data_IF_311863220428
#
_entry.id   IF_311863220428
#
_cell.length_a   1.000
_cell.length_b   1.000
_cell.length_c   1.000
_cell.angle_alpha   90.00
_cell.angle_beta   90.00
_cell.angle_gamma   90.00
#
_symmetry.space_group_name_H-M   'P 1'
#
loop_
_entity.id
_entity.type
_entity.pdbx_description
1 polymer ?
#
# COMPACT_ATOMS: atom_id res chain seq x y z
N UNK A 1 56.70 -61.31 -33.00
CA UNK A 1 56.77 -60.96 -34.40
C UNK A 1 54.99 -60.58 -33.92
N UNK A 2 54.37 -59.58 -33.64
CA UNK A 2 54.19 -58.85 -35.00
C UNK A 2 53.53 -56.89 -34.59
N UNK A 3 54.07 -56.15 -35.11
CA UNK A 3 53.81 -54.54 -34.43
C UNK A 3 52.54 -54.59 -35.31
N UNK A 4 51.83 -53.30 -34.14
CA UNK A 4 50.63 -52.49 -35.16
C UNK A 4 50.39 -51.21 -34.55
N UNK A 5 51.43 -50.28 -34.02
CA UNK A 5 51.18 -49.18 -34.63
C UNK A 5 50.74 -48.53 -35.34
N UNK A 6 49.50 -48.16 -34.99
CA UNK A 6 48.56 -46.90 -35.77
C UNK A 6 47.68 -46.05 -34.86
N UNK A 7 48.38 -45.43 -34.45
CA UNK A 7 47.94 -44.01 -33.40
C UNK A 7 47.47 -43.23 -35.01
N UNK A 8 46.13 -42.81 -34.81
CA UNK A 8 45.65 -42.32 -36.49
C UNK A 8 45.56 -40.70 -35.73
N UNK A 9 46.57 -39.92 -35.99
CA UNK A 9 46.38 -38.61 -35.35
C UNK A 9 44.50 -37.89 -36.05
N UNK A 10 44.47 -37.51 -34.85
CA UNK A 10 42.43 -37.55 -34.38
C UNK A 10 43.07 -35.78 -35.52
N UNK A 11 42.54 -35.28 -36.56
CA UNK A 11 42.68 -33.59 -37.32
C UNK A 11 42.28 -33.01 -36.52
N UNK A 12 43.20 -31.94 -36.43
CA UNK A 12 43.22 -30.46 -35.41
C UNK A 12 42.25 -29.74 -35.08
N UNK A 13 40.89 -30.02 -36.31
CA UNK A 13 39.97 -29.83 -36.73
C UNK A 13 39.06 -30.37 -35.72
N UNK A 14 38.78 -31.67 -35.33
CA UNK A 14 38.07 -32.07 -34.09
C UNK A 14 38.20 -31.38 -32.62
N UNK A 15 39.35 -31.01 -32.10
CA UNK A 15 39.84 -30.46 -31.05
C UNK A 15 38.99 -29.22 -30.79
N UNK A 16 39.27 -28.00 -31.83
CA UNK A 16 38.55 -26.70 -32.49
C UNK A 16 37.07 -26.74 -31.97
N UNK A 17 36.85 -28.10 -32.58
CA UNK A 17 34.84 -28.25 -32.31
C UNK A 17 34.49 -28.42 -30.95
N UNK A 18 35.27 -29.35 -30.37
CA UNK A 18 34.87 -29.54 -28.94
C UNK A 18 35.32 -28.52 -27.63
N UNK A 19 35.98 -27.70 -27.84
CA UNK A 19 36.42 -26.29 -27.45
C UNK A 19 35.08 -25.27 -27.54
N UNK A 20 34.72 -25.13 -29.10
CA UNK A 20 33.64 -23.86 -29.15
C UNK A 20 32.18 -25.22 -28.54
N UNK A 21 32.10 -26.10 -28.47
CA UNK A 21 30.79 -26.38 -28.10
C UNK A 21 30.84 -26.73 -26.51
N UNK A 22 32.41 -26.74 -25.87
CA UNK A 22 32.37 -26.22 -24.12
C UNK A 22 32.43 -24.98 -24.08
N UNK A 23 32.43 -24.20 -24.72
CA UNK A 23 32.31 -22.67 -24.67
C UNK A 23 31.04 -22.13 -24.81
N UNK A 24 30.18 -23.02 -25.60
CA UNK A 24 28.59 -22.47 -26.19
C UNK A 24 27.82 -23.35 -24.22
N UNK A 25 28.26 -24.64 -23.92
CA UNK A 25 27.27 -25.23 -22.54
C UNK A 25 28.11 -24.38 -21.61
N UNK A 26 28.83 -23.65 -21.43
CA UNK A 26 29.19 -22.74 -20.38
C UNK A 26 28.38 -21.69 -19.87
N UNK A 27 27.36 -21.57 -21.01
CA UNK A 27 26.52 -20.17 -21.17
C UNK A 27 24.99 -20.64 -20.78
N UNK A 28 24.67 -21.76 -19.93
CA UNK A 28 23.83 -22.17 -19.82
C UNK A 28 23.11 -20.98 -19.04
N UNK A 29 22.04 -20.45 -19.49
CA UNK A 29 21.18 -18.90 -18.67
C UNK A 29 21.18 -19.80 -17.38
N UNK A 30 21.52 -19.40 -16.46
CA UNK A 30 20.52 -20.23 -14.72
C UNK A 30 19.78 -19.55 -15.11
N UNK A 31 18.17 -20.08 -15.01
CA UNK A 31 17.01 -19.18 -14.97
C UNK A 31 16.88 -19.71 -13.78
N UNK A 32 16.96 -18.51 -13.06
CA UNK A 32 16.91 -18.54 -11.47
C UNK A 32 15.14 -17.88 -11.00
N UNK A 33 14.47 -19.01 -10.88
CA UNK A 33 13.23 -18.99 -10.51
C UNK A 33 13.09 -18.38 -8.58
N UNK A 34 12.72 -17.13 -8.38
CA UNK A 34 12.42 -17.13 -7.14
C UNK A 34 10.44 -16.93 -6.91
N UNK A 35 10.23 -18.02 -6.16
CA UNK A 35 8.86 -18.40 -5.71
C UNK A 35 8.44 -17.88 -4.34
N UNK A 36 7.96 -16.77 -4.14
CA UNK A 36 7.31 -15.90 -3.14
C UNK A 36 6.38 -16.55 -2.63
N UNK A 37 6.11 -17.59 -1.62
CA UNK A 37 4.95 -18.22 -1.32
C UNK A 37 4.36 -17.40 -0.11
N UNK A 38 3.36 -16.09 -0.27
CA UNK A 38 2.74 -15.46 0.13
C UNK A 38 1.51 -16.19 1.02
N UNK A 39 1.51 -16.38 2.44
CA UNK A 39 0.29 -17.00 3.05
C UNK A 39 -1.08 -15.99 3.19
N UNK A 40 -1.69 -15.88 2.94
CA UNK A 40 -3.21 -15.17 3.55
C UNK A 40 -4.08 -15.77 3.76
N UNK A 41 -4.51 -15.46 4.95
CA UNK A 41 -5.50 -15.85 6.07
C UNK A 41 -6.85 -14.96 5.07
N UNK A 42 -7.67 -15.55 4.46
CA UNK A 42 -8.80 -15.06 4.02
C UNK A 42 -10.12 -15.00 5.11
N UNK A 43 -10.06 -14.35 5.63
CA UNK A 43 -11.11 -14.04 6.81
C UNK A 43 -12.58 -13.55 5.46
N UNK A 44 -13.44 -14.91 6.10
CA UNK A 44 -14.94 -14.42 5.52
C UNK A 44 -15.91 -13.61 6.08
N UNK A 45 -15.94 -12.17 5.84
CA UNK A 45 -16.56 -11.33 6.94
C UNK A 45 -18.16 -11.59 6.68
N UNK A 46 -18.61 -12.42 6.32
CA UNK A 46 -20.47 -12.85 5.85
C UNK A 46 -20.46 -14.10 6.69
N UNK A 47 -19.37 -15.02 6.73
CA UNK A 47 -19.85 -16.09 7.53
C UNK A 47 -18.68 -16.09 8.90
N UNK A 48 -18.61 -15.10 9.74
CA UNK A 48 -17.88 -15.07 10.60
C UNK A 48 -17.75 -16.30 11.68
N UNK A 49 -16.62 -16.84 11.75
CA UNK A 49 -16.56 -17.96 12.81
C UNK A 49 -17.09 -17.76 14.14
N UNK A 50 -17.35 -18.61 14.76
CA UNK A 50 -18.33 -18.45 16.03
C UNK A 50 -17.01 -18.15 17.43
N UNK A 51 -16.17 -16.94 16.94
CA UNK A 51 -15.23 -16.12 17.65
C UNK A 51 -15.48 -15.80 18.69
N UNK A 52 -15.21 -16.05 19.76
CA UNK A 52 -15.54 -15.04 21.31
C UNK A 52 -15.18 -13.69 21.41
N UNK A 53 -14.00 -13.08 20.05
CA UNK A 53 -13.75 -11.70 19.78
C UNK A 53 -14.14 -11.45 18.66
N UNK A 54 -15.31 -11.54 18.26
CA UNK A 54 -15.95 -10.74 17.42
C UNK A 54 -16.53 -9.36 18.19
N UNK A 55 -16.61 -8.28 17.18
CA UNK A 55 -17.47 -6.93 17.47
C UNK A 55 -18.64 -6.79 16.19
N UNK A 56 -20.24 -6.90 16.55
CA UNK A 56 -20.94 -6.93 15.86
C UNK A 56 -21.51 -5.12 15.41
N UNK A 57 -21.39 -4.67 14.67
CA UNK A 57 -21.53 -2.74 14.44
C UNK A 57 -22.70 -3.18 13.64
N UNK A 58 -24.04 -2.44 14.14
CA UNK A 58 -25.25 -2.17 13.61
C UNK A 58 -25.45 -0.80 12.48
N UNK A 59 -25.43 -0.73 11.77
CA UNK A 59 -26.07 0.24 10.36
C UNK A 59 -27.42 0.03 10.26
N UNK A 60 -27.55 1.02 9.77
CA UNK A 60 -29.47 1.57 9.30
C UNK A 60 -29.46 0.22 8.76
N UNK A 61 -28.91 -0.02 7.38
CA UNK A 61 -29.60 -1.31 6.99
C UNK A 61 -28.55 -2.92 7.06
N UNK A 62 -27.27 -2.99 7.59
CA UNK A 62 -26.33 -3.62 7.62
C UNK A 62 -25.75 -4.29 8.86
N UNK A 63 -25.59 -5.23 9.16
CA UNK A 63 -24.51 -5.72 10.24
C UNK A 63 -23.08 -5.53 9.55
N UNK A 64 -21.98 -5.33 9.83
CA UNK A 64 -20.79 -6.00 10.20
C UNK A 64 -20.03 -6.50 10.91
N UNK A 65 -19.07 -7.69 10.78
CA UNK A 65 -18.52 -8.16 12.18
C UNK A 65 -17.23 -7.98 11.85
N UNK A 66 -16.33 -7.62 12.85
CA UNK A 66 -15.39 -7.25 13.19
C UNK A 66 -14.38 -8.07 14.27
N UNK A 67 -13.24 -8.28 14.13
CA UNK A 67 -12.49 -8.72 15.05
C UNK A 67 -12.13 -7.48 16.05
N UNK A 68 -12.07 -7.50 17.65
CA UNK A 68 -11.85 -7.05 18.38
C UNK A 68 -10.81 -6.37 18.47
N UNK A 69 -9.62 -7.76 18.26
CA UNK A 69 -8.01 -7.57 18.50
C UNK A 69 -7.77 -6.41 17.39
N UNK A 70 -8.25 -6.60 16.25
CA UNK A 70 -7.82 -6.26 15.08
C UNK A 70 -8.18 -4.40 14.47
N UNK A 71 -9.25 -4.08 15.88
CA UNK A 71 -9.70 -2.99 16.03
C UNK A 71 -8.62 -2.00 16.86
N UNK A 72 -8.89 -2.75 18.23
CA UNK A 72 -7.79 -1.93 19.23
C UNK A 72 -6.61 -2.07 18.67
N UNK A 73 -5.80 -2.58 18.07
CA UNK A 73 -4.40 -2.60 17.64
C UNK A 73 -4.10 -1.24 16.23
N UNK A 74 -5.33 -1.28 16.06
CA UNK A 74 -4.78 -0.09 14.71
C UNK A 74 -6.28 1.36 15.24
N UNK A 75 -6.36 1.40 16.58
CA UNK A 75 -7.43 2.45 16.67
C UNK A 75 -7.70 2.46 18.53
N UNK A 76 -6.93 3.20 19.05
CA UNK A 76 -6.90 3.41 20.53
C UNK A 76 -9.02 3.98 20.50
N UNK A 77 -9.53 4.69 19.50
CA UNK A 77 -10.83 4.91 19.44
C UNK A 77 -11.66 3.50 20.14
N UNK A 78 -11.03 2.64 19.45
CA UNK A 78 -12.06 1.20 19.78
C UNK A 78 -11.46 0.46 20.50
N UNK A 79 -10.34 0.34 20.78
CA UNK A 79 -10.03 -0.04 21.67
C UNK A 79 -10.49 0.58 23.10
N UNK A 80 -10.47 1.64 23.39
CA UNK A 80 -11.21 2.40 24.83
C UNK A 80 -12.61 1.82 24.30
N UNK A 81 -13.64 2.14 23.75
CA UNK A 81 -15.06 1.95 23.21
C UNK A 81 -15.35 -0.13 23.84
N UNK A 82 -14.41 -0.94 23.15
CA UNK A 82 -14.52 -2.29 23.46
C UNK A 82 -14.39 -2.85 24.58
N UNK A 83 -13.58 -1.95 25.85
CA UNK A 83 -13.72 -2.06 27.05
C UNK A 83 -14.95 -2.15 27.62
N UNK A 84 -16.17 -1.91 27.08
CA UNK A 84 -17.61 -1.97 27.13
C UNK A 84 -18.55 -3.15 27.15
N UNK A 85 -17.22 -4.66 26.56
CA UNK A 85 -18.10 -5.81 25.94
C UNK A 85 -19.14 -5.89 25.38
N UNK A 86 -19.92 -4.94 24.78
CA UNK A 86 -20.86 -5.24 24.24
C UNK A 86 -20.62 -6.33 23.50
N UNK A 87 -21.99 -7.10 23.01
CA UNK A 87 -22.43 -7.80 21.61
C UNK A 87 -22.20 -6.65 20.57
N UNK A 88 -23.10 -5.61 20.76
CA UNK A 88 -23.44 -5.02 19.80
C UNK A 88 -23.21 -3.64 19.75
N UNK A 89 -22.02 -3.01 18.82
CA UNK A 89 -21.63 -1.19 19.22
C UNK A 89 -22.62 -0.52 17.60
N UNK A 90 -23.24 0.56 17.78
CA UNK A 90 -23.86 1.69 17.36
C UNK A 90 -23.08 2.78 17.05
N UNK A 91 -22.74 3.17 15.58
CA UNK A 91 -21.57 3.66 15.25
C UNK A 91 -22.84 5.04 14.76
N UNK A 92 -22.61 6.27 15.19
CA UNK A 92 -23.50 7.11 14.57
C UNK A 92 -22.60 7.99 13.20
N UNK A 93 -23.42 7.71 12.52
CA UNK A 93 -22.76 8.63 10.65
C UNK A 93 -22.01 8.14 10.30
N UNK A 94 -21.86 6.45 10.09
CA UNK A 94 -20.80 5.91 9.99
C UNK A 94 -21.44 5.43 7.88
N UNK A 95 -21.06 5.32 7.61
CA UNK A 95 -21.74 4.82 6.06
C UNK A 95 -20.87 3.45 5.41
N UNK A 96 -21.73 2.62 5.13
CA UNK A 96 -20.92 1.14 4.75
C UNK A 96 -19.89 1.39 3.72
N UNK A 97 -20.30 2.54 2.68
CA UNK A 97 -19.01 2.34 1.96
C UNK A 97 -17.34 3.10 2.49
N UNK A 98 -17.75 3.28 3.52
CA UNK A 98 -16.23 4.04 4.31
C UNK A 98 -15.54 3.24 5.05
N UNK A 99 -16.37 2.16 5.79
CA UNK A 99 -15.95 0.45 6.33
C UNK A 99 -15.44 -0.44 5.48
N UNK A 100 -15.82 -0.36 4.13
CA UNK A 100 -15.19 -1.00 3.56
C UNK A 100 -13.50 -0.53 3.22
N UNK A 101 -13.43 0.54 3.20
CA UNK A 101 -11.92 1.35 3.10
C UNK A 101 -11.52 0.89 4.17
N UNK A 102 -12.03 1.40 5.68
CA UNK A 102 -11.46 1.25 6.96
C UNK A 102 -10.94 -0.37 6.89
N UNK A 103 -11.66 -1.77 6.59
CA UNK A 103 -11.33 -2.40 6.68
C UNK A 103 -10.43 -2.95 5.57
N UNK A 104 -10.17 -2.91 5.03
CA UNK A 104 -9.06 -2.71 3.77
C UNK A 104 -7.84 -2.13 4.51
N UNK A 105 -8.12 -1.18 4.71
CA UNK A 105 -6.98 -0.39 5.28
C UNK A 105 -6.33 -0.87 6.72
N UNK A 106 -6.97 -1.34 7.72
CA UNK A 106 -6.81 -2.29 8.93
C UNK A 106 -6.57 -3.37 8.82
N UNK A 107 -6.96 -4.06 8.07
CA UNK A 107 -6.35 -5.52 7.49
C UNK A 107 -5.32 -5.89 7.04
N UNK A 108 -4.35 -4.59 6.81
CA UNK A 108 -3.52 -5.19 6.25
C UNK A 108 -3.49 -6.18 4.73
N UNK A 109 -5.14 -5.63 4.10
CA UNK A 109 -5.17 -6.32 2.73
C UNK A 109 -4.17 -5.67 2.11
N UNK A 110 -3.67 -6.11 1.20
CA UNK A 110 -2.33 -5.74 0.06
C UNK A 110 -3.49 -5.05 -1.16
N UNK A 111 -3.97 -3.47 -0.72
CA UNK A 111 -4.35 -2.71 -1.66
C UNK A 111 -3.77 -2.41 -2.73
N UNK A 112 -4.92 -3.17 -4.22
CA UNK A 112 -4.75 -2.91 -5.07
C UNK A 112 -5.38 -0.88 -4.78
N UNK A 113 -4.26 -0.31 -4.10
CA UNK A 113 -4.76 1.34 -3.99
C UNK A 113 -4.64 1.79 -5.65
N UNK A 114 -4.13 1.43 -6.48
CA UNK A 114 -4.33 1.31 -8.24
C UNK A 114 -5.90 1.32 -8.36
N UNK A 115 -6.78 0.84 -7.99
CA UNK A 115 -8.16 0.14 -7.98
C UNK A 115 -9.21 1.67 -7.66
N UNK A 116 -8.84 2.46 -6.40
CA UNK A 116 -9.57 3.39 -5.97
C UNK A 116 -9.08 4.70 -6.89
N UNK A 117 -10.41 4.90 -7.06
CA UNK A 117 -10.00 6.36 -8.30
C UNK A 117 -10.02 7.75 -7.12
N UNK A 118 -8.64 7.87 -6.52
CA UNK A 118 -9.35 9.14 -5.47
C UNK A 118 -9.37 10.21 -6.13
N UNK A 119 -10.97 10.55 -5.26
CA UNK A 119 -10.98 12.30 -5.76
C UNK A 119 -10.83 13.09 -4.34
N UNK A 120 -10.40 14.45 -4.39
CA UNK A 120 -10.45 15.25 -3.24
C UNK A 120 -11.64 14.63 -2.13
N UNK A 121 -13.00 14.61 -2.73
CA UNK A 121 -14.05 14.20 -1.94
C UNK A 121 -13.83 12.85 -1.15
N UNK A 122 -13.53 11.81 -1.60
CA UNK A 122 -13.38 10.35 -1.09
C UNK A 122 -12.35 10.77 0.02
N UNK A 123 -10.70 11.30 -0.55
CA UNK A 123 -10.00 11.78 0.32
C UNK A 123 -10.63 12.47 1.91
N UNK A 124 -11.33 13.51 2.16
CA UNK A 124 -12.00 14.05 2.70
C UNK A 124 -12.64 13.39 4.05
N UNK A 125 -13.61 12.42 3.20
CA UNK A 125 -14.15 11.41 3.86
C UNK A 125 -13.88 10.12 4.52
N UNK A 126 -12.71 9.60 3.77
CA UNK A 126 -11.67 8.84 4.62
C UNK A 126 -10.98 9.40 5.84
N UNK A 127 -10.25 10.63 5.43
CA UNK A 127 -9.53 11.14 6.52
C UNK A 127 -10.43 11.92 7.54
N UNK A 128 -11.79 12.29 7.13
CA UNK A 128 -12.68 12.42 8.71
C UNK A 128 -12.76 11.11 9.26
N UNK A 129 -12.99 9.86 9.14
CA UNK A 129 -13.02 8.88 9.70
C UNK A 129 -11.99 8.49 10.29
N UNK A 130 -11.14 8.34 9.28
CA UNK A 130 -9.36 7.99 10.31
C UNK A 130 -9.12 9.16 11.19
N UNK A 131 -10.07 10.48 11.29
CA UNK A 131 -9.38 11.28 12.30
C UNK A 131 -10.60 10.77 13.56
N UNK A 132 -11.70 10.60 13.28
CA UNK A 132 -12.69 11.02 13.92
C UNK A 132 -12.48 9.22 14.86
N UNK A 133 -12.15 8.32 14.32
CA UNK A 133 -11.81 6.46 14.66
C UNK A 133 -9.93 6.91 15.22
N UNK A 134 -9.24 7.55 14.98
CA UNK A 134 -7.83 7.43 15.78
C UNK A 134 -7.15 6.72 14.82
N UNK A 135 -7.71 6.23 13.92
CA UNK A 135 -6.76 4.72 13.00
C UNK A 135 -5.42 5.47 12.13
N UNK A 136 -4.46 5.83 12.84
CA UNK A 136 -3.24 6.37 12.12
C UNK A 136 -2.36 5.66 11.08
N UNK A 137 -3.01 4.24 10.64
CA UNK A 137 -2.41 3.02 10.17
C UNK A 137 -3.41 3.52 8.70
N UNK A 138 -4.55 4.00 8.79
CA UNK A 138 -4.95 4.57 7.25
C UNK A 138 -4.41 5.40 6.78
N UNK A 139 -4.33 6.84 7.63
CA UNK A 139 -3.71 7.79 7.21
C UNK A 139 -2.11 7.71 6.25
N UNK A 140 -1.16 6.74 7.02
CA UNK A 140 0.03 6.43 6.93
C UNK A 140 0.05 5.36 4.96
N UNK A 141 -1.10 4.75 5.54
CA UNK A 141 -1.50 3.80 3.97
C UNK A 141 -1.96 4.97 2.51
N UNK A 142 -2.78 6.07 2.87
CA UNK A 142 -3.46 6.69 1.86
C UNK A 142 -2.07 7.92 1.83
N UNK A 143 -1.21 8.21 2.49
CA UNK A 143 -0.22 9.18 2.31
C UNK A 143 1.15 8.05 1.84
N UNK A 144 1.38 7.13 1.89
CA UNK A 144 2.66 5.88 0.98
C UNK A 144 2.26 5.67 -0.47
N UNK A 145 0.61 5.68 -0.24
CA UNK A 145 0.31 6.09 -2.03
C UNK A 145 0.09 7.28 -3.08
N UNK A 146 -0.06 8.37 -1.83
CA UNK A 146 0.11 9.54 -2.95
C UNK A 146 1.63 10.21 -2.88
N UNK A 147 2.42 9.56 -2.32
CA UNK A 147 3.69 9.45 -2.07
C UNK A 147 4.17 8.49 -3.87
N UNK A 148 3.73 7.54 -4.27
CA UNK A 148 3.78 6.59 -5.04
C UNK A 148 3.43 7.60 -6.41
N UNK A 149 2.53 8.52 -6.40
CA UNK A 149 2.22 9.72 -7.43
C UNK A 149 3.47 10.70 -8.09
N UNK A 150 2.92 10.77 -9.83
CA UNK A 150 3.60 11.33 -10.17
C UNK A 150 3.97 13.13 -9.64
N UNK A 151 5.37 13.80 -9.48
CA UNK A 151 5.32 15.13 -9.31
C UNK A 151 4.38 16.00 -9.79
N UNK A 152 3.60 15.95 -11.07
CA UNK A 152 2.98 16.87 -11.77
C UNK A 152 1.18 16.78 -10.77
N UNK A 153 1.04 15.11 -10.22
CA UNK A 153 -0.28 14.75 -9.96
C UNK A 153 -0.48 15.09 -8.38
N UNK A 154 0.69 14.91 -7.37
CA UNK A 154 1.00 15.25 -6.07
C UNK A 154 0.66 16.76 -6.06
N UNK A 155 1.10 17.48 -6.59
CA UNK A 155 1.16 19.02 -6.01
C UNK A 155 -0.39 18.94 -6.15
N UNK A 156 -1.27 18.77 -6.80
CA UNK A 156 -2.94 18.93 -6.11
C UNK A 156 -3.43 18.67 -4.97
N UNK A 157 -2.39 17.68 -4.32
CA UNK A 157 -3.08 17.55 -2.89
C UNK A 157 -2.56 18.17 -1.79
N UNK A 158 -1.65 19.65 -2.22
CA UNK A 158 -1.05 20.25 -1.14
C UNK A 158 -1.94 20.66 0.00
N UNK A 159 -2.94 21.33 -0.19
CA UNK A 159 -3.81 21.44 0.97
C UNK A 159 -4.42 20.90 1.44
N UNK A 160 -4.72 19.54 0.83
CA UNK A 160 -5.37 18.26 1.83
C UNK A 160 -4.01 17.93 2.32
N UNK A 161 -3.45 17.60 1.96
CA UNK A 161 -1.70 17.04 2.54
C UNK A 161 -1.33 18.20 3.94
N UNK A 162 -1.75 19.22 4.06
CA UNK A 162 -1.39 20.43 4.85
C UNK A 162 -2.86 20.28 5.95
N UNK A 163 -4.17 20.04 5.79
CA UNK A 163 -5.30 20.13 6.26
C UNK A 163 -5.43 19.06 7.09
N UNK A 164 -4.83 17.69 6.68
CA UNK A 164 -4.74 16.72 7.74
C UNK A 164 -3.04 16.43 8.30
N UNK A 165 -2.07 16.87 8.25
CA UNK A 165 -1.09 17.18 8.77
C UNK A 165 0.02 15.88 7.84
N UNK A 166 -0.18 15.80 7.24
CA UNK A 166 0.64 14.68 6.45
C UNK A 166 1.88 15.25 5.47
N UNK A 167 3.04 15.33 6.76
CA UNK A 167 4.02 16.01 6.53
C UNK A 167 4.94 15.39 5.61
N UNK A 168 4.79 14.23 5.99
CA UNK A 168 5.91 13.89 4.41
C UNK A 168 5.33 13.80 2.73
N UNK A 169 4.33 14.25 2.70
CA UNK A 169 3.54 14.64 1.74
C UNK A 169 3.81 15.53 1.37
N UNK A 170 3.26 16.87 2.19
CA UNK A 170 3.30 17.85 2.38
C UNK A 170 4.98 18.43 1.96
N UNK A 171 5.95 17.85 2.47
CA UNK A 171 7.29 18.08 1.98
C UNK A 171 7.50 17.47 0.67
N UNK A 172 7.97 16.73 -0.04
CA UNK A 172 7.68 16.08 -1.08
C UNK A 172 7.03 16.82 -1.73
N UNK A 173 6.27 17.31 -2.12
CA UNK A 173 5.01 18.29 -2.74
C UNK A 173 6.17 19.93 -2.71
N UNK A 174 6.53 20.28 -2.06
CA UNK A 174 6.72 21.27 -1.69
C UNK A 174 8.61 21.37 -2.32
N UNK A 175 9.07 20.46 -2.01
CA UNK A 175 10.61 20.00 -2.62
C UNK A 175 10.32 20.26 -3.88
N UNK A 176 9.43 19.73 -4.87
CA UNK A 176 9.19 19.33 -6.38
C UNK A 176 8.54 20.93 -6.77
N UNK A 177 8.24 21.45 -6.20
CA UNK A 177 7.78 22.48 -6.74
C UNK A 177 8.58 23.87 -7.43
N UNK A 178 8.46 24.51 -8.67
CA UNK A 178 9.11 25.14 -9.44
C UNK A 178 9.01 26.73 -8.38
N UNK A 179 9.61 27.96 -9.09
CA UNK A 179 9.71 29.19 -8.83
C UNK A 179 8.14 29.54 -9.12
N UNK A 180 7.78 29.13 -10.31
CA UNK A 180 6.53 29.32 -11.09
C UNK A 180 5.31 28.69 -10.26
N UNK A 181 5.37 27.65 -10.21
CA UNK A 181 4.55 26.99 -8.90
C UNK A 181 4.12 28.02 -7.67
N UNK A 182 4.89 28.13 -7.13
CA UNK A 182 5.03 28.82 -5.80
C UNK A 182 4.47 30.51 -6.43
N UNK A 183 4.92 30.92 -7.37
CA UNK A 183 4.60 32.67 -7.93
C UNK A 183 2.67 32.03 -7.78
N UNK A 184 2.32 31.03 -8.74
CA UNK A 184 1.04 30.72 -9.14
C UNK A 184 0.31 30.58 -7.85
N UNK A 185 0.56 29.98 -7.20
CA UNK A 185 0.11 29.68 -5.45
C UNK A 185 -0.14 30.68 -5.02
N UNK A 186 1.07 31.73 -4.45
CA UNK A 186 0.99 32.84 -3.93
C UNK A 186 -0.47 33.72 -4.75
N UNK A 187 -0.61 33.63 -5.79
CA UNK A 187 -1.93 34.84 -6.38
C UNK A 187 -3.06 34.17 -5.83
N UNK A 188 -3.33 32.41 -5.85
CA UNK A 188 -4.41 31.76 -5.00
C UNK A 188 -4.68 32.18 -3.80
N UNK A 189 -3.97 33.28 -3.33
CA UNK A 189 -3.85 33.30 -1.57
C UNK A 189 -5.43 33.11 -0.69
N UNK A 190 -6.44 32.51 -0.91
CA UNK A 190 -7.84 32.42 -0.29
C UNK A 190 -7.31 30.72 0.53
N UNK A 191 -6.47 30.10 -0.30
CA UNK A 191 -6.21 28.40 0.26
C UNK A 191 -5.18 28.51 0.04
N UNK A 192 -4.11 29.11 1.10
CA UNK A 192 -2.67 29.11 1.49
C UNK A 192 -2.95 28.58 2.79
N UNK A 193 -1.83 27.17 2.95
CA UNK A 193 -1.82 25.96 3.96
C UNK A 193 -1.31 26.98 5.20
N UNK A 194 -1.58 26.49 6.28
CA UNK A 194 -1.13 26.92 7.99
C UNK A 194 0.53 26.79 7.53
N UNK A 195 1.55 25.34 6.84
CA UNK A 195 2.19 25.58 7.03
C UNK A 195 3.39 27.00 6.15
N UNK A 196 3.02 26.86 5.34
CA UNK A 196 3.45 28.01 4.14
C UNK A 196 3.16 29.16 4.91
N UNK A 197 2.34 29.53 5.23
CA UNK A 197 2.25 30.76 6.35
C UNK A 197 3.24 31.25 7.34
N UNK A 198 3.92 29.78 7.97
CA UNK A 198 4.82 30.11 8.68
C UNK A 198 6.42 30.50 7.91
N UNK A 199 6.50 30.12 7.01
CA UNK A 199 7.91 30.23 6.67
C UNK A 199 8.08 31.58 5.47
N UNK A 200 7.19 32.07 5.33
CA UNK A 200 7.18 33.43 4.95
C UNK A 200 6.82 34.40 5.84
#
# INVERSE_FOLDING_TARGET
>A
MTRFSRSRSIPGHFMKLSLLLRQIYRSSPSVSLKITMDRFNVIDLEAPEDNKNTATFSLDDAEIHFSKDILALHSPFFEEMLKENKETYKLANFDLAYSGLYCFTCVHFPLITHVFLWTKELFREVFDVAERFQCNVMKHAVETYLLTLDSNKIKNWLSMADQFGLNRLTHKIVKSMTKDDIAEMRDKRRCLPIFIRRQL
#
